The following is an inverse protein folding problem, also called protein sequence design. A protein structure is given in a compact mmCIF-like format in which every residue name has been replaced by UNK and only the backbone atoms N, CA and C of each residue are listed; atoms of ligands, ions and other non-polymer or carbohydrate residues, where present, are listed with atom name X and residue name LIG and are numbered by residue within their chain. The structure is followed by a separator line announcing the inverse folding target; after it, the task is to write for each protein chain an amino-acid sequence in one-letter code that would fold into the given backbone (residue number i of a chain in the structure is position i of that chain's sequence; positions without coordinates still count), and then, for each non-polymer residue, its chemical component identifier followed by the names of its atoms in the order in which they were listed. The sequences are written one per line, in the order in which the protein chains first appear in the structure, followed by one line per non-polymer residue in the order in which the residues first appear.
data_IF_067451256913
#
_entry.id   IF_067451256913
#
_cell.length_a   1.000
_cell.length_b   1.000
_cell.length_c   1.000
_cell.angle_alpha   90.00
_cell.angle_beta   90.00
_cell.angle_gamma   90.00
#
_symmetry.space_group_name_H-M   'P 1'
#
loop_
_entity.id
_entity.type
_entity.pdbx_description
1 polymer ?
#
# COMPACT_ATOMS: atom_id res chain seq x y z
N UNK A 1 -14.02 -32.54 17.13
CA UNK A 1 -12.43 -32.98 17.23
C UNK A 1 -11.83 -32.59 18.24
N UNK A 2 -10.89 -34.25 18.84
CA UNK A 2 -10.04 -33.77 20.11
C UNK A 2 -9.30 -33.23 20.06
N UNK A 3 -8.23 -32.02 20.97
CA UNK A 3 -7.15 -31.47 20.72
C UNK A 3 -6.41 -31.73 20.28
N UNK A 4 -5.85 -33.29 20.20
CA UNK A 4 -4.52 -33.69 19.68
C UNK A 4 -5.01 -33.97 18.03
N UNK A 5 -6.04 -34.10 17.41
CA UNK A 5 -6.61 -34.11 16.01
C UNK A 5 -6.09 -32.67 15.73
N UNK A 6 -6.51 -31.65 16.60
CA UNK A 6 -6.63 -29.98 16.33
C UNK A 6 -5.54 -29.89 15.66
N UNK A 7 -3.99 -29.84 16.80
CA UNK A 7 -2.79 -29.75 16.83
C UNK A 7 -2.44 -30.88 15.47
N UNK A 8 -2.26 -31.99 15.14
CA UNK A 8 -2.05 -32.87 14.35
C UNK A 8 -2.23 -31.72 12.72
N UNK A 9 -3.82 -31.63 12.92
CA UNK A 9 -4.29 -30.53 11.57
C UNK A 9 -3.60 -29.41 11.32
N UNK A 10 -3.36 -28.83 12.27
CA UNK A 10 -3.08 -27.72 12.11
C UNK A 10 -1.23 -27.69 11.44
N UNK A 11 -0.23 -28.71 12.11
CA UNK A 11 0.97 -29.01 11.86
C UNK A 11 0.62 -29.32 10.54
N UNK A 12 -0.23 -29.91 9.71
CA UNK A 12 -0.29 -30.61 8.54
C UNK A 12 -0.44 -29.26 7.50
N UNK A 13 -1.33 -28.36 7.75
CA UNK A 13 -1.46 -27.07 7.08
C UNK A 13 -0.29 -26.20 7.37
N UNK A 14 0.21 -25.88 8.02
CA UNK A 14 1.83 -25.13 8.04
C UNK A 14 2.60 -25.78 7.46
N UNK A 15 2.82 -26.59 7.47
CA UNK A 15 3.76 -27.85 6.32
C UNK A 15 3.31 -27.46 4.88
N UNK A 16 2.33 -28.00 4.37
CA UNK A 16 1.84 -27.30 3.19
C UNK A 16 1.87 -26.50 2.67
N UNK A 17 1.61 -25.19 3.41
CA UNK A 17 1.62 -23.73 3.19
C UNK A 17 3.41 -23.47 2.75
N UNK A 18 3.78 -23.92 3.48
CA UNK A 18 5.78 -24.10 3.66
C UNK A 18 5.57 -24.88 2.16
N UNK A 19 5.50 -26.01 2.26
CA UNK A 19 6.08 -26.55 0.93
C UNK A 19 5.64 -26.05 -0.34
N UNK A 20 4.26 -25.56 -0.24
CA UNK A 20 4.04 -24.30 -1.40
C UNK A 20 4.88 -23.29 -1.86
N UNK A 21 5.31 -22.75 -0.62
CA UNK A 21 6.30 -21.53 -0.89
C UNK A 21 7.69 -21.90 -1.45
N UNK A 22 8.04 -23.25 -0.60
CA UNK A 22 8.91 -23.32 -1.02
C UNK A 22 9.15 -23.72 -2.61
N UNK A 23 8.08 -24.33 -3.17
CA UNK A 23 8.20 -25.29 -4.53
C UNK A 23 7.60 -23.83 -5.94
N UNK A 24 6.94 -22.58 -5.47
CA UNK A 24 6.29 -21.77 -6.15
C UNK A 24 6.73 -20.77 -5.81
N UNK A 25 7.73 -20.17 -4.86
CA UNK A 25 7.85 -19.12 -4.36
C UNK A 25 6.68 -18.00 -4.14
N UNK A 26 5.65 -18.44 -3.70
CA UNK A 26 4.40 -17.76 -3.31
C UNK A 26 3.72 -18.26 -1.86
N UNK A 27 3.29 -17.08 -1.20
CA UNK A 27 3.01 -17.22 0.09
C UNK A 27 1.62 -17.40 0.06
N UNK A 28 0.72 -18.40 0.34
CA UNK A 28 -0.41 -18.60 0.10
C UNK A 28 -1.35 -18.52 1.95
N UNK A 29 -2.69 -18.28 1.99
CA UNK A 29 -3.21 -18.37 3.14
C UNK A 29 -4.27 -19.65 2.47
N UNK A 30 -3.97 -20.04 4.13
CA UNK A 30 -5.12 -21.76 4.24
C UNK A 30 -6.37 -21.50 5.16
N UNK A 31 -7.23 -22.44 5.37
CA UNK A 31 -8.22 -22.27 6.16
C UNK A 31 -8.62 -24.27 6.59
N UNK A 32 -8.56 -24.19 8.17
CA UNK A 32 -8.47 -25.19 8.61
C UNK A 32 -10.16 -25.24 9.36
N UNK A 33 -10.78 -26.15 8.73
CA UNK A 33 -12.37 -26.33 9.13
C UNK A 33 -12.90 -27.93 9.29
N UNK A 34 -14.13 -28.30 10.37
CA UNK A 34 -14.95 -29.46 10.00
C UNK A 34 -16.12 -28.78 9.95
N UNK A 35 -16.27 -27.44 9.65
CA UNK A 35 -17.60 -26.68 9.53
C UNK A 35 -18.39 -26.67 10.22
N UNK A 36 -18.18 -26.33 11.77
CA UNK A 36 -18.38 -26.46 13.00
C UNK A 36 -17.57 -24.99 13.60
N UNK A 37 -16.07 -25.49 13.36
CA UNK A 37 -15.28 -24.43 14.15
C UNK A 37 -13.87 -24.37 12.59
N UNK A 38 -13.09 -23.26 12.84
CA UNK A 38 -12.17 -22.39 11.69
C UNK A 38 -11.58 -21.59 12.62
N UNK A 39 -10.38 -21.99 11.37
CA UNK A 39 -9.14 -21.12 11.64
C UNK A 39 -8.60 -20.99 10.65
N UNK A 40 -7.71 -19.50 10.37
CA UNK A 40 -7.22 -18.97 9.38
C UNK A 40 -5.57 -19.19 9.70
N UNK A 41 -5.14 -19.31 8.60
CA UNK A 41 -3.68 -19.78 8.25
C UNK A 41 -2.94 -18.59 7.59
N UNK A 42 -1.79 -17.85 7.89
CA UNK A 42 -1.54 -17.06 7.03
C UNK A 42 0.48 -16.57 7.18
N UNK A 43 1.01 -16.52 6.31
CA UNK A 43 2.08 -15.76 6.86
C UNK A 43 2.40 -14.36 7.43
N UNK A 44 3.28 -14.67 8.50
CA UNK A 44 3.43 -13.50 8.97
C UNK A 44 5.10 -13.20 9.13
N UNK A 45 6.03 -12.42 8.04
CA UNK A 45 7.20 -12.92 7.86
C UNK A 45 7.50 -13.86 7.29
N UNK A 46 8.57 -15.01 7.55
CA UNK A 46 8.87 -16.28 7.10
C UNK A 46 7.87 -17.31 8.08
N UNK A 47 7.36 -16.96 8.75
CA UNK A 47 6.66 -17.92 9.81
C UNK A 47 5.11 -17.99 9.27
N UNK A 48 4.73 -19.06 9.44
CA UNK A 48 2.78 -19.18 9.26
C UNK A 48 2.40 -19.05 10.86
N UNK A 49 1.46 -18.32 10.47
CA UNK A 49 0.49 -18.21 11.83
C UNK A 49 -0.81 -18.19 11.79
N UNK A 50 -1.27 -18.73 12.52
CA UNK A 50 -3.05 -19.38 12.55
C UNK A 50 -3.89 -18.17 13.61
N UNK A 51 -5.37 -17.91 13.03
CA UNK A 51 -5.76 -17.68 14.41
C UNK A 51 -6.24 -18.41 15.53
N UNK A 52 -7.13 -18.29 16.48
CA UNK A 52 -7.17 -19.31 17.48
C UNK A 52 -8.70 -20.26 16.33
N UNK A 53 -8.56 -21.25 17.21
CA UNK A 53 -10.11 -22.31 16.54
C UNK A 53 -11.35 -20.98 16.93
N UNK A 54 -12.45 -20.93 16.38
CA UNK A 54 -13.44 -20.34 16.46
C UNK A 54 -14.57 -21.28 16.23
N UNK A 55 -15.98 -20.81 16.28
CA UNK A 55 -17.01 -21.05 15.27
C UNK A 55 -17.46 -21.24 14.24
N UNK A 56 -17.62 -21.49 13.24
CA UNK A 56 -17.32 -20.79 11.64
C UNK A 56 -19.34 -20.03 12.07
N UNK A 57 -18.94 -19.33 11.21
CA UNK A 57 -20.29 -18.43 11.07
C UNK A 57 -20.60 -18.50 9.53
N UNK A 58 -21.62 -17.62 9.26
CA UNK A 58 -22.04 -17.25 7.68
C UNK A 58 -21.13 -16.33 7.24
N UNK A 59 -20.83 -15.56 7.84
CA UNK A 59 -19.47 -14.69 7.25
C UNK A 59 -18.18 -15.29 6.55
N UNK A 60 -17.72 -16.49 7.59
CA UNK A 60 -17.11 -17.65 6.98
C UNK A 60 -17.03 -18.13 5.86
N UNK A 61 -18.06 -18.83 5.78
CA UNK A 61 -18.84 -19.29 4.48
C UNK A 61 -18.69 -18.40 3.14
N UNK A 62 -19.61 -17.32 3.31
CA UNK A 62 -19.17 -16.18 2.01
C UNK A 62 -17.57 -15.85 2.09
N UNK A 63 -16.80 -15.60 3.00
CA UNK A 63 -15.57 -15.57 2.55
C UNK A 63 -14.48 -16.28 1.83
N UNK A 64 -15.15 -18.12 2.56
CA UNK A 64 -14.56 -19.00 1.27
C UNK A 64 -14.91 -19.00 0.34
N UNK A 65 -16.36 -18.93 0.01
CA UNK A 65 -16.85 -18.80 -1.60
C UNK A 65 -16.40 -17.61 -2.30
N UNK A 66 -16.03 -16.43 -1.82
CA UNK A 66 -15.30 -15.92 -2.50
C UNK A 66 -14.11 -16.01 -3.06
N UNK A 67 -13.11 -16.12 -1.79
CA UNK A 67 -11.86 -16.72 -2.13
C UNK A 67 -11.52 -17.74 -3.38
N UNK A 68 -12.79 -19.14 -3.06
CA UNK A 68 -12.89 -20.24 -4.37
C UNK A 68 -13.07 -19.07 -5.80
N UNK A 69 -13.99 -18.66 -5.48
CA UNK A 69 -14.93 -18.16 -6.96
C UNK A 69 -13.98 -17.10 -7.69
N UNK A 70 -12.69 -16.51 -6.42
CA UNK A 70 -11.93 -14.90 -7.26
C UNK A 70 -10.32 -15.60 -7.24
N UNK A 71 -10.19 -16.66 -6.88
CA UNK A 71 -9.09 -17.55 -7.22
C UNK A 71 -8.06 -16.63 -5.85
N UNK A 72 -8.70 -15.88 -5.26
CA UNK A 72 -8.19 -14.82 -3.80
C UNK A 72 -7.27 -15.44 -3.05
N UNK A 73 -6.19 -16.62 -3.67
CA UNK A 73 -5.31 -17.49 -2.12
C UNK A 73 -4.16 -16.48 -1.56
N UNK A 74 -3.54 -15.91 -2.52
CA UNK A 74 -2.32 -15.28 -2.22
C UNK A 74 -1.90 -14.36 -0.77
N UNK A 75 -1.21 -14.49 0.17
CA UNK A 75 -1.16 -13.13 1.42
C UNK A 75 -0.71 -12.27 0.76
N UNK A 76 -1.35 -11.15 1.43
CA UNK A 76 -0.90 -9.74 0.80
C UNK A 76 0.43 -9.23 2.36
N UNK A 77 1.64 -10.19 1.42
CA UNK A 77 2.90 -10.23 1.91
C UNK A 77 3.92 -9.25 1.23
N UNK A 78 5.42 -8.22 1.57
CA UNK A 78 6.31 -8.24 0.40
C UNK A 78 6.45 -8.64 -0.28
N UNK A 79 7.16 -9.98 0.17
CA UNK A 79 7.71 -11.29 -1.26
C UNK A 79 6.55 -11.21 -2.08
N UNK A 80 5.28 -11.13 -2.10
CA UNK A 80 4.48 -11.93 -3.14
C UNK A 80 4.15 -10.64 -3.99
N UNK A 81 4.14 -8.84 -3.21
CA UNK A 81 3.72 -7.80 -4.15
C UNK A 81 5.27 -7.67 -4.68
N UNK A 82 6.59 -7.66 -4.43
CA UNK A 82 7.50 -7.65 -5.06
C UNK A 82 7.75 -8.72 -6.46
N UNK A 83 7.36 -9.59 -6.00
CA UNK A 83 7.27 -10.85 -7.34
C UNK A 83 6.10 -10.01 -8.35
N UNK A 84 4.97 -9.66 -7.90
CA UNK A 84 4.54 -9.17 -8.90
C UNK A 84 4.39 -7.84 -9.71
N UNK A 85 4.64 -7.06 -8.44
CA UNK A 85 5.02 -5.25 -9.04
C UNK A 85 6.66 -4.83 -9.19
N UNK A 86 8.12 -5.83 -8.86
CA UNK A 86 9.14 -5.42 -9.45
C UNK A 86 9.35 -4.50 -10.51
N UNK A 87 9.91 -3.55 -10.55
CA UNK A 87 10.75 -3.36 -11.89
C UNK A 87 12.04 -4.00 -12.18
N UNK A 88 12.50 -4.62 -11.29
CA UNK A 88 13.87 -5.26 -11.05
C UNK A 88 14.58 -6.78 -11.75
N UNK A 89 12.82 -7.30 -11.82
CA UNK A 89 12.84 -8.77 -12.06
C UNK A 89 12.75 -8.78 -13.38
N UNK A 90 13.49 -9.90 -14.17
CA UNK A 90 13.94 -10.21 -15.78
C UNK A 90 12.44 -10.45 -16.09
N UNK A 91 11.51 -10.30 -15.86
CA UNK A 91 10.27 -10.36 -16.38
C UNK A 91 9.65 -9.14 -16.83
N UNK A 92 8.85 -8.59 -17.79
CA UNK A 92 8.52 -7.20 -18.11
C UNK A 92 7.54 -7.32 -17.28
N UNK A 93 7.83 -6.50 -15.89
CA UNK A 93 6.63 -6.97 -15.30
C UNK A 93 5.66 -6.03 -15.69
N UNK A 94 4.15 -5.51 -15.60
CA UNK A 94 3.17 -4.46 -15.52
C UNK A 94 3.27 -3.29 -15.31
N UNK A 95 4.42 -2.84 -13.60
CA UNK A 95 4.73 -1.83 -13.50
C UNK A 95 5.79 -1.25 -14.64
N UNK A 96 6.54 -1.88 -15.05
CA UNK A 96 7.65 -1.98 -15.72
C UNK A 96 6.70 -1.32 -17.55
N UNK A 97 5.94 -2.06 -17.49
CA UNK A 97 5.06 -1.90 -19.33
C UNK A 97 4.34 -0.17 -19.01
N UNK A 98 3.76 0.23 -17.68
CA UNK A 98 3.21 1.06 -17.15
C UNK A 98 3.99 2.09 -16.80
N UNK A 99 5.11 2.08 -16.67
CA UNK A 99 5.67 3.06 -16.02
C UNK A 99 6.60 3.49 -17.53
N UNK A 100 6.75 2.81 -18.28
CA UNK A 100 7.18 3.08 -19.84
C UNK A 100 5.99 4.14 -20.73
N UNK A 101 4.59 3.34 -20.38
CA UNK A 101 3.35 3.79 -21.72
C UNK A 101 3.41 5.63 -20.97
N UNK A 102 3.69 5.57 -19.66
CA UNK A 102 3.42 7.03 -18.77
C UNK A 102 4.53 7.85 -19.55
N UNK A 103 5.37 7.14 -19.06
CA UNK A 103 6.95 7.90 -19.84
C UNK A 103 6.53 8.18 -21.21
N UNK A 104 6.27 7.72 -21.91
CA UNK A 104 5.69 7.76 -23.51
C UNK A 104 4.84 9.23 -23.74
N UNK A 105 3.84 8.86 -22.72
CA UNK A 105 2.69 10.24 -22.98
C UNK A 105 3.16 11.44 -22.51
N UNK A 106 4.02 11.38 -21.09
CA UNK A 106 4.24 12.72 -20.84
C UNK A 106 5.60 13.29 -22.08
N UNK A 107 6.03 12.41 -22.68
CA UNK A 107 7.22 12.76 -23.35
C UNK A 107 6.68 13.32 -25.26
N UNK A 108 5.49 12.62 -25.65
CA UNK A 108 4.94 12.67 -27.12
C UNK A 108 3.90 13.39 -27.04
N UNK A 109 2.94 13.39 -25.61
CA UNK A 109 1.52 14.11 -25.62
C UNK A 109 0.93 14.83 -24.52
N UNK A 110 1.40 15.49 -24.09
CA UNK A 110 1.30 15.80 -22.28
C UNK A 110 0.13 16.89 -22.60
N UNK A 111 -0.51 16.78 -21.81
CA UNK A 111 -1.72 17.98 -21.83
C UNK A 111 -1.31 18.96 -21.00
N UNK A 112 -1.85 20.42 -20.89
CA UNK A 112 -1.61 21.48 -20.57
C UNK A 112 -1.66 20.90 -18.42
N UNK A 113 -2.80 20.25 -18.60
CA UNK A 113 -2.31 20.04 -17.07
C UNK A 113 -1.52 19.00 -16.36
N UNK A 114 -1.25 17.92 -17.44
CA UNK A 114 0.08 17.22 -16.97
C UNK A 114 1.49 17.85 -16.75
N UNK A 115 1.80 18.90 -17.62
CA UNK A 115 2.62 19.76 -17.65
C UNK A 115 2.79 20.51 -16.75
N UNK A 116 1.44 21.08 -16.00
CA UNK A 116 0.99 22.06 -14.67
C UNK A 116 1.62 20.97 -13.40
N UNK A 117 0.93 19.85 -13.69
CA UNK A 117 1.31 18.81 -12.42
C UNK A 117 2.66 18.01 -12.36
N UNK A 118 3.25 18.05 -13.59
CA UNK A 118 4.45 17.83 -13.52
C UNK A 118 5.68 18.79 -13.07
N UNK A 119 5.52 20.17 -13.28
CA UNK A 119 6.01 21.19 -13.00
C UNK A 119 5.74 21.49 -11.62
N UNK A 120 4.94 21.65 -10.93
CA UNK A 120 4.44 21.53 -9.66
C UNK A 120 5.23 20.56 -8.70
N UNK A 121 5.18 19.35 -8.84
CA UNK A 121 6.18 17.71 -8.45
C UNK A 121 7.67 18.35 -8.84
N UNK A 122 8.21 19.05 -10.09
CA UNK A 122 9.42 19.05 -10.32
C UNK A 122 10.42 20.11 -9.21
N UNK A 123 8.96 21.37 -9.02
CA UNK A 123 9.08 21.98 -7.92
C UNK A 123 10.06 21.84 -6.66
N UNK A 124 8.64 20.68 -6.18
CA UNK A 124 8.54 20.28 -4.63
C UNK A 124 10.15 19.24 -4.84
N UNK A 125 10.02 18.34 -5.96
CA UNK A 125 11.74 17.72 -5.94
C UNK A 125 13.10 18.39 -5.75
N UNK A 126 12.77 20.22 -6.37
CA UNK A 126 14.30 20.53 -6.22
C UNK A 126 13.83 21.05 -4.78
N UNK A 127 13.75 20.99 -4.25
CA UNK A 127 13.15 21.11 -2.56
C UNK A 127 14.06 20.21 -1.78
N UNK A 128 14.07 19.05 -2.16
CA UNK A 128 14.41 17.84 -1.29
C UNK A 128 15.73 17.47 -2.27
N UNK A 129 15.85 17.53 -3.09
CA UNK A 129 17.58 17.49 -3.65
C UNK A 129 18.69 18.70 -3.57
N UNK A 130 19.39 18.32 -2.29
CA UNK A 130 20.55 19.32 -2.34
C UNK A 130 21.24 19.56 -3.35
N UNK A 131 21.44 20.42 -4.16
CA UNK A 131 22.43 20.76 -5.91
C UNK A 131 23.75 21.14 -5.30
N UNK A 132 23.93 20.24 -4.24
CA UNK A 132 25.55 20.52 -3.68
C UNK A 132 26.66 19.87 -5.09
N UNK A 133 27.43 20.70 -5.58
CA UNK A 133 28.45 20.61 -7.12
C UNK A 133 29.38 19.36 -6.78
N UNK A 134 29.19 18.68 -5.98
CA UNK A 134 30.06 17.77 -5.54
C UNK A 134 29.60 16.14 -6.47
N UNK A 135 28.45 16.20 -7.42
CA UNK A 135 26.97 14.61 -7.07
C UNK A 135 27.29 14.41 -9.26
N UNK A 136 28.45 15.06 -9.47
CA UNK A 136 28.58 14.52 -10.97
C UNK A 136 28.13 12.47 -10.96
N UNK A 137 29.15 12.24 -10.30
CA UNK A 137 28.93 10.45 -10.27
C UNK A 137 27.09 10.13 -9.98
N UNK A 138 26.68 10.92 -9.25
CA UNK A 138 25.38 10.61 -8.53
C UNK A 138 24.48 10.70 -9.85
N UNK A 139 24.40 11.68 -10.49
CA UNK A 139 23.20 12.40 -11.48
C UNK A 139 23.93 11.37 -12.76
N UNK A 140 25.26 10.57 -12.65
CA UNK A 140 25.26 9.54 -13.78
C UNK A 140 24.96 8.26 -14.00
N UNK A 141 25.21 7.53 -12.10
CA UNK A 141 24.33 6.47 -12.18
C UNK A 141 22.78 7.12 -11.94
N UNK A 142 21.80 8.01 -11.17
CA UNK A 142 20.84 7.69 -11.64
C UNK A 142 20.09 8.00 -12.65
N UNK A 143 20.56 8.44 -13.92
CA UNK A 143 20.80 8.53 -15.49
C UNK A 143 20.85 7.23 -16.15
N UNK A 144 21.39 6.45 -15.42
CA UNK A 144 21.60 4.76 -16.00
C UNK A 144 20.97 4.11 -15.61
N UNK A 145 20.79 4.14 -14.35
CA UNK A 145 19.67 3.35 -14.18
C UNK A 145 18.08 3.48 -14.22
N UNK A 146 17.94 4.73 -14.47
CA UNK A 146 16.62 5.32 -15.12
C UNK A 146 16.94 4.63 -16.64
N UNK A 147 17.69 4.70 -17.85
CA UNK A 147 17.93 4.62 -19.04
C UNK A 147 18.00 2.63 -19.15
N UNK A 148 18.31 2.10 -18.29
CA UNK A 148 18.39 0.24 -18.01
C UNK A 148 16.70 0.24 -17.82
N UNK A 149 15.86 1.16 -17.17
CA UNK A 149 14.22 0.15 -16.66
C UNK A 149 13.29 0.54 -17.92
N UNK A 150 13.71 2.16 -18.80
CA UNK A 150 12.87 2.44 -20.13
C UNK A 150 13.51 1.90 -21.02
N UNK A 151 14.25 1.16 -21.42
CA UNK A 151 15.46 0.70 -22.74
C UNK A 151 15.74 1.90 -23.51
N UNK A 152 15.87 3.14 -22.74
CA UNK A 152 16.47 4.37 -23.39
C UNK A 152 17.51 5.16 -22.83
N UNK A 153 18.15 5.85 -23.77
CA UNK A 153 19.26 6.76 -23.22
C UNK A 153 18.83 7.70 -22.57
N UNK A 154 18.70 8.23 -21.17
CA UNK A 154 18.52 9.43 -20.37
C UNK A 154 19.68 10.07 -20.07
N UNK A 155 20.16 11.65 -20.56
CA UNK A 155 21.27 12.31 -20.67
C UNK A 155 21.20 13.67 -20.32
N UNK A 156 19.68 13.96 -20.35
CA UNK A 156 19.71 15.35 -19.71
C UNK A 156 18.39 15.28 -18.56
N UNK A 157 18.60 16.56 -17.92
CA UNK A 157 17.55 16.74 -16.84
C UNK A 157 16.15 16.56 -16.96
N UNK A 158 15.16 17.29 -17.78
CA UNK A 158 14.33 17.22 -18.14
C UNK A 158 13.73 16.02 -18.63
N UNK A 159 14.57 14.87 -19.21
CA UNK A 159 13.97 13.55 -20.02
C UNK A 159 14.44 12.54 -18.64
N UNK A 160 15.57 12.88 -17.52
CA UNK A 160 15.50 12.39 -16.16
C UNK A 160 14.12 12.57 -15.04
N UNK A 161 13.91 13.91 -14.93
CA UNK A 161 12.41 14.07 -14.18
C UNK A 161 11.12 13.83 -14.68
N UNK A 162 11.18 13.27 -16.56
CA UNK A 162 9.86 12.69 -16.95
C UNK A 162 10.16 11.20 -16.85
N UNK A 163 11.21 10.73 -16.85
CA UNK A 163 10.91 9.53 -16.09
C UNK A 163 10.70 9.22 -14.71
N UNK A 164 11.12 9.90 -14.19
CA UNK A 164 11.08 9.64 -12.71
C UNK A 164 9.78 9.81 -12.18
N UNK A 165 8.92 11.23 -12.64
CA UNK A 165 7.49 11.21 -12.13
C UNK A 165 7.07 9.84 -13.11
N UNK A 166 7.10 9.47 -14.40
CA UNK A 166 5.67 8.31 -14.80
C UNK A 166 6.40 6.98 -13.86
N UNK A 167 7.40 7.06 -13.34
CA UNK A 167 8.05 5.88 -11.95
C UNK A 167 6.79 5.97 -10.47
N UNK A 168 7.15 7.33 -10.30
CA UNK A 168 6.04 7.57 -9.45
C UNK A 168 4.81 7.60 -9.36
N UNK A 169 4.21 8.11 -10.62
CA UNK A 169 2.85 8.15 -11.21
C UNK A 169 2.59 6.06 -10.97
N UNK A 170 3.55 5.60 -11.40
CA UNK A 170 2.97 4.19 -11.19
C UNK A 170 3.01 3.47 -9.73
N UNK A 171 3.84 3.89 -8.95
CA UNK A 171 4.08 3.93 -7.41
C UNK A 171 2.35 3.85 -7.08
N UNK A 172 2.18 5.39 -7.14
CA UNK A 172 0.99 6.09 -6.60
C UNK A 172 -0.10 4.62 -7.52
N UNK A 173 -0.29 4.89 -8.29
CA UNK A 173 -1.52 4.11 -8.70
C UNK A 173 -1.72 2.53 -8.05
N UNK A 174 -0.49 1.74 -8.17
CA UNK A 174 -0.68 0.42 -7.87
C UNK A 174 -0.97 0.78 -6.13
N UNK A 175 -0.88 2.07 -5.39
CA UNK A 175 -0.95 2.54 -4.08
C UNK A 175 -2.10 2.11 -3.59
N UNK A 176 -2.69 3.63 -4.98
CA UNK A 176 -4.27 3.84 -4.76
C UNK A 176 -5.29 2.48 -5.76
N UNK A 177 -4.86 1.29 -6.44
CA UNK A 177 -5.35 0.61 -6.57
C UNK A 177 -5.62 -0.30 -5.38
N UNK A 178 -4.29 -0.50 -4.59
CA UNK A 178 -4.64 -1.55 -3.33
C UNK A 178 -5.45 -0.85 -2.47
N UNK A 179 -5.65 0.41 -2.05
CA UNK A 179 -6.39 0.79 -1.42
C UNK A 179 -8.17 1.14 -1.78
N UNK A 180 -8.04 1.16 -3.00
CA UNK A 180 -9.77 0.70 -3.54
C UNK A 180 -9.93 -1.43 -3.05
N UNK A 181 -8.99 -1.59 -3.18
CA UNK A 181 -9.18 -3.18 -2.92
C UNK A 181 -9.88 -3.16 -1.30
N UNK A 182 -8.56 -2.70 -0.12
CA UNK A 182 -8.83 -2.16 1.13
C UNK A 182 -10.92 -2.00 1.52
N UNK A 183 -10.97 -0.71 1.03
CA UNK A 183 -12.42 -0.23 0.96
C UNK A 183 -13.41 -0.96 0.30
N UNK A 184 -13.27 -1.94 -0.57
CA UNK A 184 -13.87 -2.83 -1.48
C UNK A 184 -14.60 -3.91 -0.46
N UNK A 185 -13.71 -4.86 0.60
CA UNK A 185 -13.80 -5.06 1.76
C UNK A 185 -14.90 -4.64 2.65
N UNK A 186 -14.49 -3.66 2.58
CA UNK A 186 -15.28 -2.34 3.80
C UNK A 186 -16.80 -2.65 3.68
N UNK A 187 -16.95 -2.36 2.39
CA UNK A 187 -18.97 -2.24 1.87
C UNK A 187 -19.12 -3.20 1.35
N UNK A 188 -18.70 -4.03 1.98
CA UNK A 188 -19.44 -5.69 2.21
C UNK A 188 -20.89 -5.86 1.97
N UNK A 189 -21.78 -4.78 2.56
CA UNK A 189 -22.81 -5.19 2.80
C UNK A 189 -23.55 -4.06 1.69
N UNK A 190 -23.21 -3.08 0.94
CA UNK A 190 -23.63 -2.39 0.17
C UNK A 190 -23.15 -2.74 -1.28
N UNK A 191 -24.39 -2.87 -2.19
CA UNK A 191 -24.40 -3.89 -3.68
C UNK A 191 -23.83 -3.06 -5.03
N UNK A 192 -22.51 -2.42 -4.32
CA UNK A 192 -21.75 -1.13 -5.15
C UNK A 192 -20.69 -2.39 -5.84
N UNK A 193 -20.10 -2.52 -6.64
CA UNK A 193 -19.71 -3.07 -7.91
C UNK A 193 -18.34 -3.69 -7.20
N UNK A 194 -18.43 -5.02 -7.16
CA UNK A 194 -16.78 -5.45 -6.47
C UNK A 194 -15.71 -5.49 -7.09
N UNK A 195 -14.86 -5.51 -6.46
CA UNK A 195 -13.31 -4.51 -6.34
C UNK A 195 -12.89 -5.91 -8.36
N UNK A 196 -13.40 -6.78 -7.96
CA UNK A 196 -13.09 -8.35 -9.08
C UNK A 196 -13.75 -7.52 -10.42
N UNK A 197 -15.60 -6.70 -10.53
CA UNK A 197 -16.05 -5.87 -11.29
C UNK A 197 -15.01 -5.34 -12.29
N UNK A 198 -14.27 -4.31 -11.02
CA UNK A 198 -13.35 -3.36 -11.98
C UNK A 198 -12.75 -3.74 -12.87
N UNK A 199 -12.38 -5.42 -12.76
CA UNK A 199 -11.92 -5.92 -13.90
C UNK A 199 -12.53 -6.19 -15.43
N UNK A 200 -13.56 -6.16 -15.28
CA UNK A 200 -14.44 -6.58 -15.93
C UNK A 200 -14.93 -5.54 -17.48
N UNK A 201 -14.60 -4.16 -16.56
CA UNK A 201 -15.54 -3.12 -17.17
C UNK A 201 -14.86 -2.62 -18.33
N UNK A 202 -15.34 -1.59 -19.10
CA UNK A 202 -15.14 -1.01 -20.36
C UNK A 202 -13.67 0.09 -19.81
N UNK A 203 -13.20 0.00 -20.62
CA UNK A 203 -12.27 1.45 -20.65
C UNK A 203 -12.54 2.45 -20.37
N UNK A 204 -14.06 3.05 -20.85
CA UNK A 204 -14.39 4.38 -20.37
C UNK A 204 -14.39 4.55 -19.17
N UNK A 205 -15.46 3.20 -18.54
CA UNK A 205 -15.94 3.15 -17.40
C UNK A 205 -14.61 2.99 -16.38
N UNK A 206 -13.78 2.15 -16.60
CA UNK A 206 -12.40 2.39 -15.45
C UNK A 206 -12.30 3.75 -15.29
N UNK A 207 -11.57 4.36 -16.64
CA UNK A 207 -11.22 5.60 -16.95
C UNK A 207 -12.27 6.36 -16.09
N UNK A 208 -13.25 6.58 -15.85
CA UNK A 208 -13.84 7.74 -15.26
C UNK A 208 -14.32 6.98 -13.55
N UNK A 209 -13.92 5.31 -12.98
CA UNK A 209 -13.69 5.09 -11.70
C UNK A 209 -12.48 5.71 -11.40
N UNK A 210 -11.41 5.27 -11.92
CA UNK A 210 -10.29 6.17 -11.49
C UNK A 210 -10.07 7.59 -11.69
N UNK A 211 -10.86 8.29 -12.64
CA UNK A 211 -10.73 9.87 -11.85
C UNK A 211 -11.71 10.06 -10.62
N UNK A 212 -12.80 9.60 -10.83
CA UNK A 212 -13.60 9.72 -9.56
C UNK A 212 -12.74 9.32 -8.00
N UNK A 213 -11.84 8.33 -8.38
CA UNK A 213 -10.86 7.47 -7.37
C UNK A 213 -9.66 8.77 -7.15
N UNK A 214 -9.42 9.37 -8.17
CA UNK A 214 -8.32 10.43 -7.86
C UNK A 214 -9.21 11.59 -7.26
N UNK A 215 -10.31 12.12 -7.62
CA UNK A 215 -11.45 13.92 -7.27
C UNK A 215 -11.46 13.05 -5.51
N UNK A 216 -11.17 12.00 -5.14
CA UNK A 216 -11.41 11.43 -3.60
C UNK A 216 -12.60 10.85 -3.70
N UNK A 217 -13.63 11.01 -4.57
CA UNK A 217 -15.32 10.81 -4.62
C UNK A 217 -15.80 9.80 -3.73
N UNK A 218 -14.40 8.95 -4.18
CA UNK A 218 -14.68 7.13 -3.62
C UNK A 218 -14.41 6.87 -2.71
N UNK A 219 -13.78 7.37 -1.80
CA UNK A 219 -13.49 7.94 -0.28
C UNK A 219 -14.26 8.90 0.30
N UNK A 220 -14.81 9.93 -0.05
CA UNK A 220 -15.50 10.56 0.80
C UNK A 220 -16.70 10.18 0.58
N UNK A 221 -17.45 9.28 0.07
CA UNK A 221 -18.78 8.17 -0.43
C UNK A 221 -18.67 7.50 1.02
N UNK A 222 -17.37 7.68 1.67
CA UNK A 222 -17.36 6.51 2.84
C UNK A 222 -16.80 6.95 4.31
N UNK A 223 -17.28 8.72 3.69
CA UNK A 223 -16.73 9.19 5.20
C UNK A 223 -15.48 9.06 5.57
N UNK A 224 -14.43 8.97 4.55
CA UNK A 224 -13.12 9.19 5.09
C UNK A 224 -12.25 10.36 4.34
N UNK A 225 -12.33 11.47 4.63
CA UNK A 225 -12.15 12.72 4.01
C UNK A 225 -10.79 12.96 3.42
N UNK A 226 -9.92 12.38 3.82
CA UNK A 226 -8.55 12.91 3.24
C UNK A 226 -7.40 11.49 2.90
N UNK A 227 -7.82 10.31 2.57
CA UNK A 227 -7.22 9.31 2.32
C UNK A 227 -6.22 9.31 0.79
N UNK A 228 -6.86 9.77 0.16
CA UNK A 228 -6.69 10.58 -1.20
C UNK A 228 -6.99 12.22 -1.94
N UNK A 229 -6.67 12.86 -1.33
CA UNK A 229 -6.63 14.33 -2.11
C UNK A 229 -5.67 14.71 -3.15
N UNK A 230 -6.83 15.44 -4.12
CA UNK A 230 -5.85 15.49 -5.70
C UNK A 230 -4.57 16.10 -5.51
N UNK A 231 -3.64 14.69 -6.17
CA UNK A 231 -2.15 14.72 -5.65
C UNK A 231 -1.93 14.91 -7.50
N UNK A 232 -0.90 15.33 -7.35
CA UNK A 232 0.32 15.16 -8.48
C UNK A 232 0.09 14.22 -9.64
N UNK A 233 0.08 13.08 -9.20
CA UNK A 233 0.14 11.97 -9.97
C UNK A 233 -1.23 11.58 -10.29
N UNK A 234 -2.37 12.43 -10.57
CA UNK A 234 -3.79 12.13 -11.20
C UNK A 234 -3.81 12.38 -13.02
N UNK A 235 -2.83 12.73 -13.31
CA UNK A 235 -2.81 13.18 -14.77
C UNK A 235 -3.47 11.62 -15.80
N UNK A 236 -2.76 10.85 -15.90
CA UNK A 236 -2.93 9.73 -16.12
C UNK A 236 -4.46 9.55 -16.41
N UNK A 237 -5.27 9.67 -15.73
CA UNK A 237 -7.13 9.74 -15.54
C UNK A 237 -7.40 10.51 -16.49
N UNK A 238 -7.07 11.81 -17.01
CA UNK A 238 -7.36 12.40 -18.04
C UNK A 238 -7.85 11.63 -18.89
N UNK A 239 -9.23 11.95 -19.50
CA UNK A 239 -9.72 11.68 -20.73
C UNK A 239 -8.55 11.66 -22.07
N UNK A 240 -7.91 12.85 -22.23
CA UNK A 240 -7.09 12.73 -23.36
C UNK A 240 -5.43 12.37 -22.72
N UNK A 241 -5.94 11.97 -21.57
CA UNK A 241 -3.91 11.16 -21.92
C UNK A 241 -4.82 9.33 -21.46
N UNK A 242 -5.91 9.01 -21.01
CA UNK A 242 -6.07 7.69 -21.18
C UNK A 242 -6.31 7.17 -22.71
N UNK A 243 -5.15 5.88 -22.92
CA UNK A 243 -5.36 5.04 -23.99
C UNK A 243 -5.77 3.38 -23.53
N UNK A 244 -5.52 3.26 -24.28
CA UNK A 244 -5.92 1.41 -24.75
C UNK A 244 -4.37 0.78 -24.01
N UNK A 245 -3.26 1.39 -24.00
CA UNK A 245 -2.04 0.58 -23.50
C UNK A 245 -2.37 0.79 -22.01
N UNK A 246 -2.62 1.84 -21.76
CA UNK A 246 -2.54 2.29 -20.28
C UNK A 246 -3.84 0.95 -19.58
N UNK A 247 -5.13 1.24 -20.30
CA UNK A 247 -6.23 0.83 -19.73
C UNK A 247 -5.66 -0.71 -19.32
N UNK A 248 -4.94 -1.47 -20.59
CA UNK A 248 -4.50 -2.79 -20.20
C UNK A 248 -3.34 -2.89 -18.97
N UNK A 249 -2.77 -1.74 -18.84
CA UNK A 249 -1.26 -1.93 -17.52
C UNK A 249 -2.36 -2.22 -16.36
N UNK A 250 -3.40 -1.27 -16.36
CA UNK A 250 -4.18 -0.63 -14.96
C UNK A 250 -5.30 -2.29 -14.44
N UNK A 251 -6.31 -2.42 -15.79
CA UNK A 251 -6.56 -3.86 -15.91
C UNK A 251 -6.09 -5.22 -15.20
N UNK A 252 -4.51 -5.33 -15.59
CA UNK A 252 -3.83 -6.46 -15.17
C UNK A 252 -3.07 -6.06 -13.68
N UNK A 253 -2.92 -4.75 -13.79
CA UNK A 253 -2.56 -4.68 -12.04
C UNK A 253 -3.96 -4.84 -11.28
N UNK A 254 -5.20 -4.83 -11.20
CA UNK A 254 -6.21 -5.02 -10.64
C UNK A 254 -6.24 -6.36 -10.14
N UNK A 255 -5.95 -7.24 -11.71
CA UNK A 255 -6.44 -8.84 -11.68
C UNK A 255 -5.26 -8.70 -11.19
N UNK A 256 -3.96 -8.82 -10.80
CA UNK A 256 -2.77 -9.32 -10.38
C UNK A 256 -3.10 -9.02 -8.57
N UNK A 257 -3.91 -7.61 -8.24
CA UNK A 257 -3.92 -7.33 -7.04
C UNK A 257 -5.17 -7.89 -6.57
N UNK A 258 -6.07 -8.40 -7.31
CA UNK A 258 -7.46 -9.51 -6.57
C UNK A 258 -7.48 -10.60 -6.89
N UNK A 259 -6.01 -11.18 -6.74
CA UNK A 259 -5.47 -12.30 -6.55
C UNK A 259 -5.09 -12.58 -5.53
N UNK A 260 -4.85 -10.83 -4.34
CA UNK A 260 -4.68 -11.20 -3.11
C UNK A 260 -5.84 -11.53 -2.25
N UNK A 261 -5.78 -11.87 -0.83
CA UNK A 261 -6.80 -12.79 0.20
C UNK A 261 -7.24 -11.40 0.99
N UNK A 262 -8.44 -11.27 0.87
CA UNK A 262 -8.47 -10.30 1.99
C UNK A 262 -8.73 -10.51 2.94
N UNK A 263 -8.20 -11.63 3.70
CA UNK A 263 -7.86 -11.98 5.12
C UNK A 263 -6.88 -11.82 5.24
N UNK A 264 -5.72 -11.27 4.22
CA UNK A 264 -4.54 -10.96 4.87
C UNK A 264 -3.89 -9.62 4.96
N UNK A 265 -5.15 -8.79 4.77
CA UNK A 265 -5.66 -7.50 5.25
C UNK A 265 -5.54 -7.05 6.63
N UNK A 266 -6.64 -8.93 7.48
CA UNK A 266 -6.62 -8.59 8.91
C UNK A 266 -5.32 -9.39 9.80
N UNK A 267 -4.46 -9.67 9.77
CA UNK A 267 -3.95 -10.24 10.16
C UNK A 267 -2.55 -9.27 10.63
N UNK A 268 -1.68 -9.68 12.25
CA UNK A 268 -0.92 -8.65 12.51
C UNK A 268 -0.02 -8.24 12.29
N UNK A 269 -0.21 -8.06 10.86
CA UNK A 269 1.15 -7.87 9.64
C UNK A 269 1.65 -5.97 9.53
N UNK A 270 2.69 -6.19 8.99
CA UNK A 270 3.04 -4.20 9.36
C UNK A 270 2.19 -3.86 7.47
N UNK A 271 1.87 -3.34 7.65
CA UNK A 271 1.05 -2.64 6.46
C UNK A 271 1.92 -1.44 5.35
N UNK A 272 3.08 -1.04 6.38
CA UNK A 272 4.31 -0.36 5.64
C UNK A 272 5.15 -1.28 5.74
N UNK A 273 5.59 -2.45 5.79
CA UNK A 273 6.52 -2.80 5.38
C UNK A 273 6.23 -3.04 3.70
N UNK A 274 4.77 -3.11 3.14
CA UNK A 274 5.03 -3.42 1.99
C UNK A 274 4.97 -2.00 1.43
N UNK A 275 4.43 -1.04 1.43
CA UNK A 275 4.55 -0.19 0.95
C UNK A 275 5.93 0.71 0.74
N UNK A 276 6.94 0.42 1.59
CA UNK A 276 8.28 0.71 1.41
C UNK A 276 9.08 -0.27 0.38
N UNK A 277 8.62 -1.94 0.53
CA UNK A 277 9.10 -2.59 -0.05
C UNK A 277 8.87 -2.04 -1.33
N UNK A 278 7.42 -2.25 -1.40
CA UNK A 278 7.00 -1.65 -2.84
C UNK A 278 7.23 -0.37 -3.56
N UNK A 279 7.72 0.32 -3.29
CA UNK A 279 8.70 1.81 -3.44
C UNK A 279 10.04 1.24 -3.83
N UNK A 280 10.80 0.67 -2.83
CA UNK A 280 12.14 0.46 -3.14
C UNK A 280 12.03 -0.42 -4.64
N UNK A 281 10.93 -1.20 -4.49
CA UNK A 281 11.25 -2.30 -6.10
C UNK A 281 10.56 -1.35 -7.47
N UNK A 282 10.01 0.09 -6.92
CA UNK A 282 10.03 0.79 -8.41
C UNK A 282 10.80 1.66 -8.54
N UNK A 283 11.43 2.57 -7.38
CA UNK A 283 12.14 3.95 -7.48
C UNK A 283 13.52 3.06 -7.22
N UNK A 284 14.72 3.70 -8.07
CA UNK A 284 15.58 2.94 -8.12
C UNK A 284 16.27 3.91 -6.50
N UNK A 285 17.52 2.91 -6.21
CA UNK A 285 18.11 2.95 -5.04
C UNK A 285 19.11 4.36 -5.03
N UNK A 286 19.68 4.80 -6.12
CA UNK A 286 20.27 6.07 -6.65
C UNK A 286 19.62 7.25 -6.30
N UNK A 287 18.38 7.34 -6.82
CA UNK A 287 17.43 7.88 -6.83
C UNK A 287 16.66 8.69 -5.66
N UNK A 288 16.45 7.26 -4.98
CA UNK A 288 15.89 7.55 -3.30
C UNK A 288 17.00 8.17 -2.60
N UNK A 289 18.26 7.64 -2.54
CA UNK A 289 19.45 8.24 -1.94
C UNK A 289 19.60 9.68 -1.90
N UNK A 290 19.41 10.18 -3.18
CA UNK A 290 19.61 11.55 -3.77
C UNK A 290 18.59 12.41 -3.38
N UNK A 291 17.47 11.98 -2.99
CA UNK A 291 16.15 12.95 -2.75
C UNK A 291 16.31 12.78 -1.07
N UNK A 292 17.44 12.17 -0.40
CA UNK A 292 17.26 11.72 1.54
C UNK A 292 16.47 10.80 1.63
N UNK A 293 16.01 9.85 0.99
CA UNK A 293 15.32 8.94 1.12
C UNK A 293 15.78 7.66 1.84
N UNK A 294 15.83 7.56 2.90
CA UNK A 294 16.13 6.37 3.98
C UNK A 294 15.41 5.97 5.05
N UNK A 295 15.37 4.94 4.64
CA UNK A 295 14.25 3.95 5.26
C UNK A 295 14.55 3.46 6.88
N UNK A 296 13.51 4.14 7.44
CA UNK A 296 14.18 3.17 8.72
C UNK A 296 13.98 1.49 8.96
N UNK A 297 14.66 0.91 9.57
CA UNK A 297 14.43 -0.54 9.94
C UNK A 297 13.21 -0.59 10.75
N UNK A 298 11.81 -1.69 10.62
CA UNK A 298 10.84 -1.73 11.56
C UNK A 298 11.55 -1.70 13.51
N UNK A 299 12.93 -2.78 14.04
CA UNK A 299 13.42 -2.98 15.23
C UNK A 299 13.62 -1.71 15.53
N UNK A 300 14.39 -0.98 14.99
CA UNK A 300 14.93 0.08 15.25
C UNK A 300 13.16 1.44 15.39
N UNK A 301 12.54 1.50 14.54
CA UNK A 301 11.31 2.49 14.88
C UNK A 301 11.00 1.91 16.33
N UNK A 302 10.30 0.69 16.27
CA UNK A 302 10.25 0.40 17.62
C UNK A 302 10.85 0.09 18.97
N UNK A 303 12.21 0.40 18.93
CA UNK A 303 12.79 0.97 19.89
C UNK A 303 12.88 2.08 20.89
N UNK A 304 12.98 3.21 19.55
CA UNK A 304 12.56 4.37 19.55
C UNK A 304 11.05 5.06 20.18
N UNK A 305 10.45 3.95 19.77
CA UNK A 305 8.67 4.44 20.02
C UNK A 305 8.64 3.95 21.80
N UNK A 306 9.46 3.03 21.96
CA UNK A 306 9.07 1.91 23.28
C UNK A 306 10.05 3.42 24.24
N UNK A 307 11.38 3.52 23.64
CA UNK A 307 12.02 4.19 25.00
C UNK A 307 11.52 5.88 24.81
N UNK A 308 11.02 6.52 23.59
CA UNK A 308 10.53 7.65 23.92
C UNK A 308 9.62 7.66 24.88
N UNK A 309 8.19 6.52 25.03
CA UNK A 309 7.23 6.67 25.81
C UNK A 309 7.35 6.13 26.70
N UNK A 310 8.34 5.25 26.96
CA UNK A 310 8.33 4.86 28.51
C UNK A 310 7.85 5.42 29.95
N UNK A 311 8.13 6.80 29.73
CA UNK A 311 8.47 7.35 31.36
C UNK A 311 6.73 8.47 30.73
N UNK A 312 6.53 8.38 29.74
CA UNK A 312 5.36 9.49 29.47
C UNK A 312 4.07 8.85 29.94
N UNK A 313 3.33 9.82 30.76
CA UNK A 313 1.42 9.52 31.44
C UNK A 313 0.81 9.05 30.43
N UNK A 314 0.22 7.90 30.51
CA UNK A 314 -1.15 7.92 29.69
C UNK A 314 -1.20 8.79 29.55
N UNK A 315 -2.37 8.61 27.67
CA UNK A 315 -2.60 9.27 27.09
C UNK A 315 -1.45 10.40 25.99
N UNK A 316 -0.36 9.85 26.19
CA UNK A 316 0.59 10.81 25.15
C UNK A 316 0.17 11.02 23.59
N UNK A 317 0.93 12.28 23.35
CA UNK A 317 0.16 12.79 22.23
C UNK A 317 1.91 12.44 21.04
N UNK A 318 1.48 12.18 19.60
CA UNK A 318 3.02 12.23 19.11
C UNK A 318 2.77 12.61 17.58
N UNK A 319 4.25 13.40 16.58
CA UNK A 319 3.83 13.60 15.94
C UNK A 319 5.42 12.86 15.14
N UNK A 320 5.46 12.65 13.97
CA UNK A 320 6.21 11.93 13.14
C UNK A 320 6.49 13.37 12.27
N UNK A 321 7.47 14.31 11.87
CA UNK A 321 7.20 15.58 11.32
C UNK A 321 7.78 14.80 10.07
N UNK A 322 8.89 13.91 9.82
CA UNK A 322 9.30 13.52 8.54
C UNK A 322 9.06 11.66 7.97
N UNK A 323 7.49 11.81 8.01
CA UNK A 323 6.96 10.67 8.33
C UNK A 323 7.01 8.99 7.32
N UNK A 324 7.78 9.89 6.28
CA UNK A 324 8.11 9.13 5.16
C UNK A 324 7.16 8.33 4.83
N UNK A 325 6.94 6.90 4.90
CA UNK A 325 5.79 5.44 4.31
C UNK A 325 5.11 5.58 5.87
N UNK A 326 5.16 6.02 7.11
CA UNK A 326 5.09 6.00 8.13
C UNK A 326 5.02 4.68 8.80
N UNK A 327 6.86 4.67 9.03
CA UNK A 327 6.86 3.74 9.94
C UNK A 327 6.85 3.73 11.45
N UNK A 328 7.19 5.17 11.81
CA UNK A 328 7.05 5.45 13.34
C UNK A 328 5.67 5.56 13.72
N UNK A 329 4.60 5.97 12.79
CA UNK A 329 3.38 6.14 12.79
C UNK A 329 2.51 4.81 13.33
N UNK A 330 2.93 3.68 12.66
CA UNK A 330 2.76 2.34 12.71
C UNK A 330 3.32 1.79 14.43
N UNK A 331 4.24 2.09 14.40
CA UNK A 331 4.98 1.86 15.92
C UNK A 331 4.50 2.16 17.21
N UNK A 332 3.97 3.97 16.96
CA UNK A 332 3.48 4.59 17.72
C UNK A 332 1.47 3.84 17.76
N UNK A 333 0.88 3.79 16.89
CA UNK A 333 -0.13 2.81 17.22
C UNK A 333 -0.01 1.14 17.59
N UNK A 334 1.01 0.53 17.32
CA UNK A 334 0.94 -0.67 17.58
C UNK A 334 1.56 -0.14 19.66
N UNK A 335 2.19 0.65 19.55
CA UNK A 335 2.29 1.16 21.15
C UNK A 335 0.99 1.18 22.30
N UNK A 336 0.23 1.80 21.27
CA UNK A 336 -1.16 2.25 22.23
C UNK A 336 -2.11 1.49 22.32
N UNK A 337 -2.17 0.01 21.11
CA UNK A 337 -2.83 -1.48 21.07
C UNK A 337 -2.57 -2.01 22.16
N UNK A 338 -0.84 -2.10 22.53
CA UNK A 338 -0.46 -2.94 23.17
C UNK A 338 -0.57 -4.18 23.06
N UNK A 339 -0.59 -5.50 24.12
CA UNK A 339 -0.88 -7.00 24.19
C UNK A 339 -2.47 -6.96 23.70
N UNK A 340 -2.83 -6.29 23.44
CA UNK A 340 -4.61 -6.57 23.63
C UNK A 340 -4.54 -7.08 22.41
N UNK A 341 -5.40 -8.51 23.06
CA UNK A 341 -5.79 -9.17 21.52
C UNK A 341 -7.53 -8.52 21.19
N UNK A 342 -7.11 -7.61 20.31
CA UNK A 342 -8.51 -7.22 19.25
C UNK A 342 -9.45 -8.57 19.25
N UNK A 343 -9.27 -9.56 19.18
CA UNK A 343 -10.34 -10.39 19.02
C UNK A 343 -11.44 -10.44 20.18
N UNK A 344 -10.81 -10.07 20.90
CA UNK A 344 -12.01 -10.84 22.70
C UNK A 344 -12.25 -9.37 23.25
N UNK A 345 -11.93 -8.16 22.64
CA UNK A 345 -12.74 -6.94 22.76
C UNK A 345 -13.47 -6.71 22.56
N UNK A 346 -14.72 -5.37 23.11
CA UNK A 346 -15.76 -5.45 22.27
C UNK A 346 -16.14 -4.25 21.37
N UNK A 347 -16.91 -4.39 20.38
CA UNK A 347 -17.10 -3.29 19.82
C UNK A 347 -17.08 -1.93 20.22
N UNK A 348 -17.41 -1.22 21.13
CA UNK A 348 -17.35 -0.52 21.59
C UNK A 348 -15.53 0.03 22.16
N UNK A 349 -15.66 -0.83 22.65
CA UNK A 349 -13.57 -1.12 23.05
C UNK A 349 -12.93 -0.48 21.71
N UNK A 350 -12.93 -1.03 20.63
CA UNK A 350 -12.60 -1.43 19.22
C UNK A 350 -12.72 0.73 18.80
N UNK A 351 -13.83 0.87 18.71
CA UNK A 351 -14.19 2.47 18.60
C UNK A 351 -13.35 3.10 19.39
N UNK A 352 -13.58 2.97 20.75
CA UNK A 352 -12.63 3.95 22.04
C UNK A 352 -11.53 3.73 21.39
N UNK A 353 -10.63 2.45 21.17
CA UNK A 353 -9.19 2.69 20.56
C UNK A 353 -9.08 3.35 19.00
N UNK A 354 -9.91 2.89 18.45
CA UNK A 354 -9.80 3.80 17.03
C UNK A 354 -9.85 5.02 17.22
N UNK A 355 -10.62 5.92 18.10
CA UNK A 355 -10.93 7.36 18.29
C UNK A 355 -9.31 7.68 19.09
N UNK A 356 -9.13 7.11 19.78
CA UNK A 356 -7.48 7.38 20.55
C UNK A 356 -6.38 6.95 19.82
N UNK A 357 -6.13 6.17 19.36
CA UNK A 357 -5.21 6.03 17.87
C UNK A 357 -5.11 7.42 17.30
N UNK A 358 -6.34 8.04 16.23
CA UNK A 358 -6.88 8.90 15.74
C UNK A 358 -6.47 10.50 16.29
N UNK A 359 -6.47 10.41 17.52
CA UNK A 359 -6.21 11.93 18.36
C UNK A 359 -5.59 11.56 18.23
N UNK A 360 -4.12 10.74 18.64
CA UNK A 360 -2.95 11.14 19.26
C UNK A 360 -1.36 10.85 18.30
N UNK A 361 -1.89 9.98 17.31
CA UNK A 361 -0.59 9.84 16.36
C UNK A 361 -1.17 10.60 14.84
N UNK A 362 0.07 11.44 14.70
CA UNK A 362 0.13 12.58 13.71
C UNK A 362 1.50 11.77 12.51
N UNK A 363 1.16 12.47 11.25
CA UNK A 363 3.11 12.27 10.85
C UNK A 363 2.40 13.91 9.65
N UNK A 364 3.70 13.79 9.19
CA UNK A 364 3.75 14.92 7.79
C UNK A 364 4.55 14.66 7.35
N UNK A 365 4.84 14.87 5.80
CA UNK A 365 6.07 14.55 4.83
C UNK A 365 6.06 15.91 4.50
N UNK A 366 7.14 16.00 3.27
CA UNK A 366 6.84 17.01 2.19
C UNK A 366 6.70 16.04 0.90
N UNK A 367 6.81 15.12 0.82
CA UNK A 367 6.95 14.25 -0.22
C UNK A 367 5.61 13.65 -0.39
N UNK A 368 4.86 13.93 -1.31
CA UNK A 368 3.14 13.38 -1.86
C UNK A 368 2.92 11.81 -1.92
N UNK A 369 4.23 11.38 -2.16
CA UNK A 369 3.77 9.76 -2.13
C UNK A 369 4.39 9.14 -1.22
N UNK A 370 5.51 9.47 -0.58
CA UNK A 370 5.25 9.21 1.63
C UNK A 370 3.77 9.55 1.92
N UNK A 371 3.33 10.90 1.96
CA UNK A 371 2.27 11.27 2.23
C UNK A 371 1.03 10.03 1.88
N UNK A 372 1.01 9.93 0.77
CA UNK A 372 -0.13 8.33 -0.20
C UNK A 372 0.45 7.13 0.85
N UNK A 373 1.51 6.98 0.74
CA UNK A 373 1.81 5.74 1.82
C UNK A 373 1.50 5.54 3.06
N UNK A 374 1.64 6.64 4.01
CA UNK A 374 1.26 6.59 4.85
C UNK A 374 0.02 6.65 5.35
N UNK A 375 -0.29 7.61 4.69
CA UNK A 375 -2.30 7.24 4.56
C UNK A 375 -3.10 6.15 4.82
N UNK A 376 -2.43 5.28 3.55
CA UNK A 376 -2.93 4.25 3.24
C UNK A 376 -2.27 3.18 4.15
N UNK A 377 -1.34 3.18 4.98
CA UNK A 377 -0.74 2.11 6.01
C UNK A 377 -1.96 2.66 7.18
N UNK A 378 -1.65 3.92 7.47
CA UNK A 378 -2.76 4.60 8.63
C UNK A 378 -3.86 3.52 8.23
N UNK A 379 -4.66 4.34 7.76
CA UNK A 379 -6.22 3.49 7.40
C UNK A 379 -6.04 1.95 7.19
N UNK A 380 -5.06 1.11 6.86
CA UNK A 380 -5.03 -0.45 7.23
C UNK A 380 -4.71 -1.04 8.35
N UNK A 381 -4.24 -0.14 9.40
CA UNK A 381 -3.60 -0.51 10.38
C UNK A 381 -4.81 0.14 11.32
N UNK A 382 -6.19 0.63 11.21
CA UNK A 382 -6.90 0.65 11.52
C UNK A 382 -8.45 -0.29 11.46
N UNK A 383 -7.98 -0.82 10.44
CA UNK A 383 -9.14 -1.93 10.22
C UNK A 383 -9.39 -2.94 10.89
N UNK A 384 -8.91 -3.35 12.01
CA UNK A 384 -8.71 -4.64 12.96
C UNK A 384 -10.20 -3.97 13.77
N UNK A 385 -10.06 -2.37 13.91
CA UNK A 385 -11.25 -2.04 15.10
C UNK A 385 -12.19 -1.74 14.57
N UNK A 386 -12.54 -2.37 13.36
CA UNK A 386 -14.27 -2.66 12.90
C UNK A 386 -14.05 -1.93 11.53
N UNK A 387 -15.36 -1.43 11.63
CA UNK A 387 -15.86 0.02 10.51
C UNK A 387 -15.29 0.91 10.48
N UNK A 388 -14.43 1.30 9.64
CA UNK A 388 -13.34 2.80 9.55
C UNK A 388 -14.23 3.62 8.63
N UNK A 389 -14.97 4.19 8.58
CA UNK A 389 -15.70 5.86 8.10
C UNK A 389 -15.92 6.79 9.30
N UNK A 390 -16.25 8.12 8.84
CA UNK A 390 -16.57 9.30 9.18
C UNK A 390 -14.84 9.16 9.87
N UNK A 391 -13.72 9.77 9.17
CA UNK A 391 -12.75 10.20 9.86
C UNK A 391 -11.59 10.49 8.68
N UNK A 392 -10.74 11.59 10.01
CA UNK A 392 -9.52 11.76 8.99
C UNK A 392 -8.23 11.11 9.01
N UNK A 393 -8.11 10.69 8.34
CA UNK A 393 -6.62 10.26 8.43
C UNK A 393 -5.36 11.32 8.79
N UNK A 394 -4.83 11.34 10.14
CA UNK A 394 -3.91 12.40 10.92
C UNK A 394 -2.35 12.75 10.22
N UNK A 395 -2.28 12.64 8.89
CA UNK A 395 -1.12 12.33 7.88
C UNK A 395 -1.10 13.28 7.20
N UNK A 396 -0.52 14.72 7.41
CA UNK A 396 -0.74 15.71 6.20
C UNK A 396 0.86 16.36 4.94
N UNK A 397 0.30 16.59 4.02
CA UNK A 397 2.07 17.00 3.42
C UNK A 397 2.14 18.27 3.35
N UNK A 398 3.36 18.59 3.64
CA UNK A 398 3.67 19.90 4.68
C UNK A 398 5.18 19.91 4.83
N UNK A 399 5.83 21.02 4.91
CA UNK A 399 7.24 21.36 5.21
C UNK A 399 7.27 21.44 6.82
N UNK A 400 7.49 20.52 7.70
CA UNK A 400 7.28 20.27 8.67
C UNK A 400 7.93 21.80 9.53
N UNK A 401 9.41 21.98 8.72
CA UNK A 401 9.89 23.60 9.52
C UNK A 401 9.19 24.74 9.24
N UNK A 402 8.02 24.74 8.01
CA UNK A 402 7.17 25.86 7.77
C UNK A 402 5.80 26.44 8.13
N UNK A 403 5.64 24.85 8.73
CA UNK A 403 4.03 24.58 9.42
C UNK A 403 4.02 24.74 11.21
N UNK A 404 3.55 26.15 11.32
CA UNK A 404 3.45 26.26 12.81
C UNK A 404 2.72 25.56 13.68
#
# INVERSE_FOLDING_TARGET
MSEDDVSKATFQVEDYLNALYKNEGTKYNAILTDGLKISYFSFVGENVEHSSLRDFSVKDLDTIIKAILSNNTKTFVPQNILKDFSIYTNADTVSKQLAKELFSLITTSPTEKTLMLLNEWENLMHLSVNNDSGQSNDIEKRRKDLSLIFDLTINSSETEYKALYALQTTYAIIVKLIACKVIDRLNYNNKSSSYFDLSQISSADLQKFLSDVEDGYSYKSNNIDNLLEGDFFSWYSDRNQWNDKIYKCIKESIQIIDTYSAFSFNVRYNPIDIFKDLYMSIIPKSIRHSMGEYFTPKWLSDYVVENSTRNLRSGWKAIDPCCGSGIFIISMIRKIVGDRELVNISDEEKESLKKEILSRVYGIDINPLSVLSARVGYFMALLPFGKVSDIEIPVYLGDSELTP
#
